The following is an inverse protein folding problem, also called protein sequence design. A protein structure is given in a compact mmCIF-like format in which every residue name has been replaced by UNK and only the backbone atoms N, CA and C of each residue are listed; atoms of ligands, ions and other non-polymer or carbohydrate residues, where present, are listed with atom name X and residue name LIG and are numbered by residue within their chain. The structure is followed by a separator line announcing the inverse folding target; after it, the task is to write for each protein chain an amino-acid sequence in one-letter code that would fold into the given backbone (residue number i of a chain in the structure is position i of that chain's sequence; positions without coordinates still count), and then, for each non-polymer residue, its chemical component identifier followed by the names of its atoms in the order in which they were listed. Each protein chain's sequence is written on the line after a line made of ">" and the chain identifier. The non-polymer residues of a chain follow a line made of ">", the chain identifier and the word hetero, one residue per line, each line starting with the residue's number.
data_IF_281543809560
#
_entry.id   IF_281543809560
#
_cell.length_a   1.000
_cell.length_b   1.000
_cell.length_c   1.000
_cell.angle_alpha   90.00
_cell.angle_beta   90.00
_cell.angle_gamma   90.00
#
_symmetry.space_group_name_H-M   'P 1'
#
loop_
_entity.id
_entity.type
_entity.pdbx_description
1 polymer ?
#
# COMPACT_ATOMS: atom_id res chain seq x y z
N UNK A 1 -2.45 -6.61 -11.47
CA UNK A 1 -1.12 -6.34 -11.46
C UNK A 1 -0.58 -5.01 -11.08
N UNK A 2 -0.15 -4.88 -9.52
CA UNK A 2 0.29 -3.36 -9.37
C UNK A 2 1.74 -3.46 -9.52
N UNK A 3 2.55 -2.62 -10.63
CA UNK A 3 3.68 -2.38 -10.65
C UNK A 3 3.56 -0.84 -10.64
N UNK A 4 4.88 -0.17 -10.15
CA UNK A 4 5.44 1.16 -10.07
C UNK A 4 4.39 1.91 -8.84
N UNK A 5 4.13 3.23 -9.08
CA UNK A 5 3.41 3.64 -7.48
C UNK A 5 2.43 4.17 -7.42
N UNK A 6 1.92 3.65 -6.71
CA UNK A 6 0.36 4.55 -6.02
C UNK A 6 0.28 5.47 -5.19
N UNK A 7 -0.11 5.89 -5.66
CA UNK A 7 -0.81 7.21 -4.56
C UNK A 7 -2.16 7.14 -4.36
N UNK A 8 -2.52 7.14 -2.84
CA UNK A 8 -4.29 7.17 -2.57
C UNK A 8 -4.14 8.45 -1.25
N UNK A 9 -5.31 8.85 -1.50
CA UNK A 9 -5.39 10.15 -0.47
C UNK A 9 -4.21 11.05 -0.75
N UNK A 10 -4.27 11.88 -1.30
CA UNK A 10 -3.49 12.86 -2.05
C UNK A 10 -4.15 14.34 -1.50
N UNK A 11 -5.25 14.31 -1.28
CA UNK A 11 -5.78 15.29 -1.01
C UNK A 11 -5.43 15.37 1.15
N UNK A 12 -4.78 14.45 1.31
CA UNK A 12 -4.77 14.34 2.70
C UNK A 12 -6.11 13.12 3.35
N UNK A 13 -6.44 12.57 2.66
CA UNK A 13 -7.47 11.51 3.35
C UNK A 13 -6.62 10.41 3.70
N UNK A 14 -6.84 10.43 4.87
CA UNK A 14 -6.47 8.94 5.79
C UNK A 14 -7.02 7.58 5.84
N UNK A 15 -8.41 8.32 5.10
CA UNK A 15 -9.27 6.73 5.62
C UNK A 15 -8.97 5.98 4.41
N UNK A 16 -8.35 6.64 2.91
CA UNK A 16 -8.15 6.28 1.56
C UNK A 16 -7.59 5.02 2.01
N UNK A 17 -7.81 3.55 0.63
CA UNK A 17 -7.21 2.51 0.89
C UNK A 17 -6.60 1.97 -0.57
N UNK A 18 -5.63 1.48 -0.44
CA UNK A 18 -5.31 0.58 -2.10
C UNK A 18 -5.16 -0.68 -2.00
N UNK A 19 -6.32 -1.63 -3.34
CA UNK A 19 -6.36 -3.05 -3.09
C UNK A 19 -5.66 -2.95 -4.32
N UNK A 20 -4.89 -4.36 -4.39
CA UNK A 20 -4.11 -5.23 -5.03
C UNK A 20 -3.96 -6.40 -4.89
N UNK A 21 -4.75 -7.21 -6.27
CA UNK A 21 -4.45 -8.68 -6.26
C UNK A 21 -3.13 -9.25 -6.41
N UNK A 22 -1.97 -8.53 -6.91
CA UNK A 22 -0.73 -8.74 -6.99
C UNK A 22 0.50 -7.49 -6.30
N UNK A 23 0.56 -7.57 -5.12
CA UNK A 23 1.68 -6.58 -4.33
C UNK A 23 2.59 -6.53 -5.16
N UNK A 24 3.26 -6.08 -6.19
CA UNK A 24 4.74 -5.58 -6.99
C UNK A 24 5.30 -4.31 -7.17
N UNK A 25 4.98 -3.46 -5.86
CA UNK A 25 4.97 -1.79 -6.17
C UNK A 25 5.63 -1.39 -5.84
N UNK A 26 7.08 -0.29 -6.34
CA UNK A 26 8.02 0.31 -6.04
C UNK A 26 7.87 1.14 -4.88
N UNK A 27 6.25 1.93 -4.92
CA UNK A 27 6.40 3.17 -3.87
C UNK A 27 4.40 2.88 -3.34
N UNK A 28 4.28 2.85 -2.51
CA UNK A 28 2.88 3.01 -1.72
C UNK A 28 2.87 4.07 -1.07
N UNK A 29 1.87 4.88 -1.24
CA UNK A 29 1.69 6.40 -0.32
C UNK A 29 -0.01 6.50 -0.33
N UNK A 30 0.11 6.29 1.03
CA UNK A 30 -1.34 6.82 1.49
C UNK A 30 -1.64 7.96 2.32
N UNK A 31 -2.27 9.43 2.28
CA UNK A 31 -2.11 10.38 2.89
C UNK A 31 -0.98 11.22 3.24
N UNK A 32 -0.36 10.81 1.93
CA UNK A 32 1.66 11.49 2.39
C UNK A 32 2.41 10.80 3.46
N UNK A 33 2.07 9.50 3.61
CA UNK A 33 3.06 8.60 4.38
C UNK A 33 3.04 7.45 3.36
N UNK A 34 4.24 7.36 3.14
CA UNK A 34 4.81 5.88 1.72
C UNK A 34 6.03 4.94 2.42
N UNK A 35 5.78 4.00 1.72
CA UNK A 35 6.62 2.54 2.03
C UNK A 35 7.41 2.86 0.18
N UNK A 36 8.65 2.31 0.47
CA UNK A 36 9.10 1.49 -0.78
C UNK A 36 9.29 0.65 -0.49
N UNK A 37 9.67 -0.20 -2.04
CA UNK A 37 9.53 -1.71 -1.97
C UNK A 37 10.66 -2.65 -1.37
N UNK A 38 11.65 -2.09 -0.35
CA UNK A 38 11.91 -2.93 1.06
C UNK A 38 11.55 -2.57 2.06
N UNK A 39 10.53 -1.95 1.95
CA UNK A 39 9.49 -1.96 3.44
C UNK A 39 7.97 -2.45 3.24
N UNK A 40 7.74 -2.91 2.22
CA UNK A 40 7.49 -3.71 1.80
C UNK A 40 7.71 -5.17 2.43
N UNK A 41 6.48 -5.96 3.18
CA UNK A 41 7.15 -7.14 3.51
C UNK A 41 6.89 -8.05 2.41
N UNK A 42 8.04 -9.15 2.64
CA UNK A 42 8.13 -10.05 1.59
C UNK A 42 6.97 -11.22 0.99
N UNK A 43 6.49 -11.81 2.50
CA UNK A 43 4.98 -12.29 2.53
C UNK A 43 3.94 -11.52 1.63
N UNK A 44 3.87 -10.23 1.11
CA UNK A 44 3.26 -9.84 0.42
C UNK A 44 3.38 -9.52 -0.86
N UNK A 45 4.38 -10.00 -1.40
CA UNK A 45 4.98 -9.23 -3.07
C UNK A 45 4.33 -10.79 -3.67
N UNK A 46 4.04 -10.34 -4.63
CA UNK A 46 3.41 -10.94 -5.40
C UNK A 46 1.82 -11.72 -5.28
N UNK A 47 1.16 -10.92 -4.13
CA UNK A 47 -0.30 -11.70 -3.09
C UNK A 47 -1.22 -10.37 -3.46
N UNK A 48 -2.05 -11.21 -3.46
CA UNK A 48 -3.79 -9.85 -3.40
C UNK A 48 -3.13 -9.60 -1.59
N UNK A 49 -3.14 -7.81 -2.13
CA UNK A 49 -3.16 -7.09 -0.46
C UNK A 49 -4.00 -5.70 -0.66
N UNK A 50 -4.53 -5.56 0.73
CA UNK A 50 -5.07 -4.04 1.12
C UNK A 50 -4.14 -3.49 2.26
N UNK A 51 -3.34 -2.30 1.47
CA UNK A 51 -2.98 -1.41 2.19
C UNK A 51 -4.05 -0.19 2.65
N UNK A 52 -3.41 0.37 3.86
CA UNK A 52 -4.39 1.34 4.97
C UNK A 52 -3.44 1.79 5.22
N UNK A 53 -3.95 3.29 5.91
CA UNK A 53 -3.14 3.64 6.98
C UNK A 53 -3.51 3.36 8.61
N UNK A 54 -3.04 3.30 9.50
CA UNK A 54 -3.45 2.61 11.13
C UNK A 54 -2.65 3.54 11.73
N UNK A 55 -2.87 4.49 12.40
CA UNK A 55 -1.89 4.85 13.84
C UNK A 55 -0.61 5.55 12.82
N UNK A 56 -1.49 6.57 12.15
CA UNK A 56 -0.23 7.17 11.17
C UNK A 56 0.40 6.28 10.53
N UNK A 57 0.48 4.85 10.27
CA UNK A 57 1.87 3.92 9.85
C UNK A 57 0.61 3.54 8.35
N UNK A 58 1.82 3.24 7.37
CA UNK A 58 0.67 1.98 6.80
C UNK A 58 1.27 0.97 7.58
N UNK A 59 -0.36 0.30 7.00
CA UNK A 59 -0.51 -1.11 7.15
C UNK A 59 -0.74 -1.87 5.48
N UNK A 60 -0.27 -3.37 6.16
CA UNK A 60 -0.64 -4.14 4.34
C UNK A 60 -1.71 -5.50 5.23
N UNK A 61 -2.50 -5.91 4.75
CA UNK A 61 -2.70 -7.03 4.86
C UNK A 61 -3.58 -8.05 3.62
N UNK A 62 -3.72 -9.31 4.11
CA UNK A 62 -4.23 -10.06 2.82
C UNK A 62 -5.36 -9.85 2.79
N UNK A 63 -6.17 -10.00 0.81
CA UNK A 63 -6.95 -9.63 1.07
C UNK A 63 -7.84 -10.70 0.80
N UNK A 64 -8.41 -11.74 1.84
CA UNK A 64 -9.14 -12.69 1.59
C UNK A 64 -10.69 -12.81 0.85
#
# INVERSE_FOLDING_TARGET
>A
MMRGRALAGASGDREAQIFCTHLTAELVSIAGVYWLSDKIPAEFYGKAARLRLADNALTVQPLN
#
